data_IF_983710268013
#
_entry.id   IF_983710268013
#
_cell.length_a   1.000
_cell.length_b   1.000
_cell.length_c   1.000
_cell.angle_alpha   90.00
_cell.angle_beta   90.00
_cell.angle_gamma   90.00
#
_symmetry.space_group_name_H-M   'P 1'
#
loop_
_entity.id
_entity.type
_entity.pdbx_description
1 polymer ?
#
# COMPACT_ATOMS: atom_id res chain seq x y z
N UNK A 1 -38.72 43.80 0.11
CA UNK A 1 -38.16 42.68 -0.67
C UNK A 1 -36.43 43.20 -1.46
N UNK A 2 -36.47 44.57 -2.41
CA UNK A 2 -35.07 45.00 -3.09
C UNK A 2 -34.06 44.70 -2.19
N UNK A 3 -33.81 45.18 -1.05
CA UNK A 3 -32.89 45.67 -0.38
C UNK A 3 -32.64 44.46 0.78
N UNK A 4 -33.25 43.43 0.80
CA UNK A 4 -32.24 42.30 1.65
C UNK A 4 -31.58 41.34 0.45
N UNK A 5 -32.25 41.28 -0.93
CA UNK A 5 -30.92 40.33 -1.97
C UNK A 5 -29.82 41.09 -1.92
N UNK A 6 -29.69 42.12 -1.90
CA UNK A 6 -28.53 43.20 -2.34
C UNK A 6 -27.84 42.98 -0.99
N UNK A 7 -28.24 42.66 0.26
CA UNK A 7 -27.57 42.75 1.28
C UNK A 7 -26.74 41.19 1.51
N UNK A 8 -28.04 40.33 1.03
CA UNK A 8 -26.91 39.11 0.80
C UNK A 8 -26.03 38.47 -0.41
N UNK A 9 -26.56 39.27 -1.01
CA UNK A 9 -25.22 39.20 -2.75
C UNK A 9 -23.75 39.32 -2.35
N UNK A 10 -23.96 40.96 -1.20
CA UNK A 10 -22.95 41.46 -1.16
C UNK A 10 -22.20 41.10 0.48
N UNK A 11 -22.99 40.03 0.90
CA UNK A 11 -22.03 38.98 2.45
C UNK A 11 -21.19 37.57 1.22
N UNK A 12 -21.97 37.33 0.38
CA UNK A 12 -21.83 36.40 -0.72
C UNK A 12 -20.22 36.86 -1.30
N UNK A 13 -20.66 37.73 -1.89
CA UNK A 13 -19.07 38.28 -2.59
C UNK A 13 -17.90 38.43 -1.64
N UNK A 14 -18.03 39.29 -0.25
CA UNK A 14 -17.07 39.24 0.64
C UNK A 14 -16.85 37.75 1.37
N UNK A 15 -17.46 37.30 1.28
CA UNK A 15 -17.20 35.14 1.77
C UNK A 15 -16.41 34.77 0.48
N UNK A 16 -16.70 34.99 -0.24
CA UNK A 16 -15.86 34.50 -1.55
C UNK A 16 -14.77 34.60 -1.51
N UNK A 17 -14.28 36.45 -1.61
CA UNK A 17 -13.04 36.93 -1.26
C UNK A 17 -12.40 36.51 0.00
N UNK A 18 -12.92 36.65 0.66
CA UNK A 18 -11.89 35.74 1.98
C UNK A 18 -11.42 34.79 1.61
N UNK A 19 -12.36 33.86 1.36
CA UNK A 19 -11.71 32.13 0.63
C UNK A 19 -10.76 32.30 0.01
N UNK A 20 -10.78 33.15 -1.28
CA UNK A 20 -9.81 33.09 -2.73
C UNK A 20 -8.61 33.50 -1.66
N UNK A 21 -8.59 34.54 -1.00
CA UNK A 21 -7.39 35.20 -0.51
C UNK A 21 -6.58 34.42 0.62
N UNK A 22 -7.70 33.44 1.10
CA UNK A 22 -7.51 32.14 2.51
C UNK A 22 -6.31 31.41 1.63
N UNK A 23 -6.86 30.65 0.16
CA UNK A 23 -6.35 29.63 -0.21
C UNK A 23 -5.27 30.10 -0.81
N UNK A 24 -4.79 31.47 -1.39
CA UNK A 24 -3.79 32.02 -1.79
C UNK A 24 -2.26 32.25 -0.47
N UNK A 25 -3.04 32.35 0.52
CA UNK A 25 -1.95 32.24 1.48
C UNK A 25 -1.68 31.22 2.18
N UNK A 26 -2.48 29.60 2.06
CA UNK A 26 -2.05 28.30 1.62
C UNK A 26 -1.23 27.82 0.37
N UNK A 27 -1.42 28.35 -0.79
CA UNK A 27 -1.16 27.93 -1.67
C UNK A 27 -2.07 27.43 -2.39
N UNK A 28 -2.05 27.72 -3.62
CA UNK A 28 -2.87 26.89 -4.96
C UNK A 28 -2.54 25.54 -5.28
N UNK A 29 -1.07 25.53 -5.60
CA UNK A 29 -0.31 24.21 -5.79
C UNK A 29 -0.83 23.00 -4.70
N UNK A 30 -1.09 23.60 -3.42
CA UNK A 30 -1.42 22.41 -2.60
C UNK A 30 -2.98 22.24 -2.47
N UNK A 31 -3.87 22.97 -3.35
CA UNK A 31 -5.36 23.18 -3.58
C UNK A 31 -5.85 21.77 -4.29
N UNK A 32 -6.14 20.67 -4.01
CA UNK A 32 -6.47 19.46 -4.54
C UNK A 32 -8.37 19.41 -5.44
N UNK A 33 -9.54 20.29 -4.23
CA UNK A 33 -10.55 20.30 -4.66
C UNK A 33 -10.74 21.53 -4.12
N UNK A 34 -12.18 22.41 -4.56
CA UNK A 34 -12.99 23.54 -4.29
C UNK A 34 -14.18 23.29 -4.82
N UNK A 35 -15.12 22.58 -4.14
CA UNK A 35 -16.56 23.20 -4.52
C UNK A 35 -17.61 24.48 -5.16
N UNK A 36 -18.32 24.22 -5.79
CA UNK A 36 -18.24 25.33 -6.47
C UNK A 36 -19.35 26.86 -5.95
N UNK A 37 -19.69 25.94 -4.54
CA UNK A 37 -20.28 27.34 -3.65
C UNK A 37 -19.27 27.82 -2.63
N UNK A 38 -17.33 27.31 -3.01
CA UNK A 38 -16.57 27.62 -2.04
C UNK A 38 -17.03 27.45 -0.46
N UNK A 39 -17.90 26.37 -0.50
CA UNK A 39 -18.31 25.62 1.12
C UNK A 39 -17.28 24.53 1.33
N UNK A 40 -16.14 23.68 0.18
CA UNK A 40 -15.85 22.73 0.78
C UNK A 40 -14.13 22.95 0.16
N UNK A 41 -13.64 22.70 0.58
CA UNK A 41 -12.20 22.41 -0.10
C UNK A 41 -11.37 21.18 0.80
N UNK A 42 -10.52 20.54 -0.50
CA UNK A 42 -9.23 19.73 0.27
C UNK A 42 -8.09 20.23 -0.11
N UNK A 43 -6.65 20.20 0.73
CA UNK A 43 -5.57 20.82 0.72
C UNK A 43 -4.77 19.06 0.66
N UNK A 44 -4.23 18.97 -0.71
CA UNK A 44 -2.83 18.07 -0.11
C UNK A 44 -1.29 18.52 0.63
N UNK A 45 -1.21 17.95 1.77
CA UNK A 45 -0.58 17.91 2.72
C UNK A 45 0.81 17.17 2.54
N UNK A 46 2.09 17.19 2.43
CA UNK A 46 3.31 15.87 2.83
C UNK A 46 3.42 16.45 4.22
N UNK A 47 3.60 15.38 4.71
CA UNK A 47 4.40 14.96 5.94
C UNK A 47 6.15 15.38 6.36
N UNK A 48 7.02 15.17 7.04
CA UNK A 48 7.82 14.85 7.18
C UNK A 48 8.77 13.57 6.16
N UNK A 49 7.97 12.79 6.33
CA UNK A 49 8.44 11.70 5.15
C UNK A 49 8.10 11.70 4.31
N UNK A 50 7.33 12.44 4.02
CA UNK A 50 6.81 12.94 2.23
C UNK A 50 5.88 11.88 2.13
N UNK A 51 4.88 11.21 3.00
CA UNK A 51 3.44 11.00 2.52
C UNK A 51 2.69 12.01 2.76
N UNK A 52 1.82 11.59 1.36
CA UNK A 52 0.53 12.79 0.95
C UNK A 52 -0.44 11.98 1.77
N UNK A 53 -1.09 13.81 2.43
CA UNK A 53 -2.27 13.85 3.44
C UNK A 53 -3.48 14.54 2.65
N UNK A 54 -4.64 14.05 2.46
CA UNK A 54 -5.49 15.18 2.47
C UNK A 54 -6.19 15.28 3.36
N UNK A 55 -5.95 16.74 3.76
CA UNK A 55 -7.15 17.83 4.38
C UNK A 55 -8.47 18.12 3.50
N UNK A 56 -9.91 17.78 4.38
CA UNK A 56 -11.01 18.34 3.56
C UNK A 56 -11.95 19.00 4.68
N UNK A 57 -12.18 20.38 4.58
CA UNK A 57 -12.48 21.09 5.22
C UNK A 57 -13.63 21.59 4.62
N UNK A 58 -14.65 21.57 5.21
CA UNK A 58 -15.90 22.27 5.28
C UNK A 58 -16.23 23.30 6.20
N UNK A 59 -16.81 24.80 4.78
CA UNK A 59 -16.92 26.02 5.48
C UNK A 59 -18.38 26.02 5.86
N UNK A 60 -18.99 26.46 6.58
CA UNK A 60 -20.51 27.11 6.76
C UNK A 60 -20.63 27.93 6.55
N UNK A 61 -21.86 29.12 6.66
CA UNK A 61 -22.18 30.38 6.57
C UNK A 61 -21.82 31.24 7.79
N UNK A 62 -21.03 30.59 9.16
CA UNK A 62 -20.94 31.18 10.51
C UNK A 62 -19.26 31.40 10.01
N UNK A 63 -18.89 30.59 8.97
CA UNK A 63 -17.08 31.15 9.11
C UNK A 63 -17.20 32.67 8.63
N UNK A 64 -16.35 33.22 8.80
CA UNK A 64 -14.93 32.31 9.91
C UNK A 64 -15.52 32.70 11.53
N UNK A 65 -16.82 33.12 11.98
CA UNK A 65 -17.20 32.87 13.37
C UNK A 65 -17.00 31.88 14.14
N UNK A 66 -17.45 30.78 13.41
CA UNK A 66 -17.23 29.66 14.04
C UNK A 66 -16.07 28.43 13.31
N UNK A 67 -15.59 27.53 13.72
CA UNK A 67 -14.52 26.84 12.86
C UNK A 67 -15.60 25.61 12.13
N UNK A 68 -14.23 25.94 10.73
CA UNK A 68 -14.72 24.86 10.04
C UNK A 68 -15.30 23.50 10.33
N UNK A 69 -15.49 22.55 9.69
CA UNK A 69 -15.22 21.30 9.90
C UNK A 69 -14.27 20.31 9.52
N UNK A 70 -13.20 19.55 9.63
CA UNK A 70 -12.23 19.24 9.25
C UNK A 70 -12.37 17.66 9.24
N UNK A 71 -11.69 16.85 8.32
CA UNK A 71 -11.94 15.51 8.56
C UNK A 71 -10.54 15.10 7.17
N UNK A 72 -9.59 13.95 7.45
CA UNK A 72 -8.39 13.89 7.29
C UNK A 72 -8.33 11.92 7.33
N UNK A 73 -8.04 11.02 6.27
CA UNK A 73 -7.43 9.97 7.10
C UNK A 73 -6.37 9.78 7.64
N UNK A 74 -6.58 10.06 8.94
CA UNK A 74 -6.10 9.83 10.13
C UNK A 74 -6.37 9.05 11.39
N UNK A 75 -6.17 8.43 12.67
CA UNK A 75 -6.32 7.27 13.21
C UNK A 75 -7.35 8.33 14.31
N UNK A 76 -7.24 9.74 14.30
CA UNK A 76 -8.03 10.80 14.99
C UNK A 76 -8.02 11.94 14.46
N UNK A 77 -9.16 12.47 14.63
CA UNK A 77 -8.42 14.11 13.84
C UNK A 77 -8.21 14.96 15.22
N UNK A 78 -7.52 15.85 15.37
CA UNK A 78 -7.24 17.12 16.49
C UNK A 78 -8.50 17.88 16.77
N UNK A 79 -8.19 18.42 17.77
CA UNK A 79 -9.35 19.42 18.90
C UNK A 79 -8.90 20.95 18.00
N UNK A 80 -9.51 21.03 16.97
CA UNK A 80 -9.35 23.15 16.19
C UNK A 80 -9.18 23.67 17.28
N UNK A 81 -7.63 24.60 17.17
CA UNK A 81 -8.00 25.69 18.40
C UNK A 81 -8.54 26.30 16.95
N UNK A 82 -9.77 27.47 17.64
CA UNK A 82 -9.82 28.73 16.44
C UNK A 82 -10.50 29.74 17.37
N UNK A 83 -10.29 31.03 16.45
CA UNK A 83 -11.11 32.29 17.06
C UNK A 83 -11.34 32.77 15.56
N UNK A 84 -12.46 33.82 16.10
CA UNK A 84 -12.82 34.66 14.56
C UNK A 84 -12.01 35.20 13.60
N UNK A 85 -10.45 35.47 14.03
CA UNK A 85 -9.41 35.75 13.56
C UNK A 85 -9.00 35.17 12.75
N UNK A 86 -9.06 33.54 13.00
CA UNK A 86 -8.26 32.65 12.43
C UNK A 86 -8.69 32.27 10.78
N UNK A 87 -7.94 31.73 9.91
CA UNK A 87 -7.89 31.13 8.66
C UNK A 87 -7.88 30.12 8.36
N UNK A 88 -7.63 29.60 6.80
CA UNK A 88 -7.53 28.39 6.61
C UNK A 88 -5.77 27.99 6.60
N UNK A 89 -5.09 28.92 6.37
CA UNK A 89 -3.91 28.85 6.96
C UNK A 89 -3.42 28.20 8.54
N UNK A 90 -3.99 28.35 9.49
CA UNK A 90 -4.08 27.91 10.74
C UNK A 90 -4.81 26.96 10.92
N UNK A 91 -5.73 26.28 10.26
CA UNK A 91 -6.35 24.72 10.23
C UNK A 91 -4.77 23.74 9.11
N UNK A 92 -4.25 24.52 8.52
CA UNK A 92 -3.20 23.85 7.92
C UNK A 92 -1.99 23.91 9.05
N UNK A 93 -1.44 24.43 9.54
CA UNK A 93 -0.32 24.65 10.33
C UNK A 93 -0.71 23.60 11.50
N UNK A 94 -2.22 23.93 12.20
CA UNK A 94 -2.38 22.43 13.21
C UNK A 94 -2.47 21.01 12.39
N UNK A 95 -2.61 21.48 11.50
CA UNK A 95 -2.69 19.77 10.97
C UNK A 95 -1.17 19.14 10.91
N UNK A 96 -0.98 20.18 10.16
CA UNK A 96 1.17 19.70 10.17
C UNK A 96 1.73 19.12 11.52
N UNK A 97 1.19 19.95 12.16
CA UNK A 97 2.20 19.85 13.71
C UNK A 97 0.76 18.50 14.37
N UNK A 98 -0.10 17.75 13.77
CA UNK A 98 -0.78 17.13 14.04
C UNK A 98 -0.15 15.67 13.19
N UNK A 99 -0.36 16.15 12.01
CA UNK A 99 1.14 14.74 11.62
C UNK A 99 2.10 14.43 12.01
N UNK A 100 2.71 15.68 12.59
CA UNK A 100 4.34 15.06 13.06
C UNK A 100 4.00 14.50 14.41
N UNK A 101 3.45 14.35 15.20
CA UNK A 101 2.74 13.80 16.45
C UNK A 101 2.69 12.22 16.08
N UNK A 102 2.02 12.03 14.87
CA UNK A 102 1.40 10.51 14.06
C UNK A 102 2.69 9.78 13.80
N UNK A 103 4.10 10.93 13.21
CA UNK A 103 5.15 9.90 12.51
C UNK A 103 5.62 8.70 13.35
N UNK A 104 5.76 8.90 14.42
CA UNK A 104 6.23 7.32 14.97
C UNK A 104 4.92 6.24 14.88
N UNK A 105 4.07 6.41 14.88
CA UNK A 105 2.82 5.49 14.67
C UNK A 105 2.81 4.74 13.15
N UNK A 106 2.85 5.55 12.32
CA UNK A 106 3.03 5.48 10.88
C UNK A 106 4.20 4.76 10.83
N UNK A 107 5.46 4.88 11.12
CA UNK A 107 6.60 4.38 11.23
C UNK A 107 6.66 3.34 11.81
N UNK A 108 5.78 2.78 12.61
CA UNK A 108 5.48 1.52 13.17
C UNK A 108 4.80 0.48 12.46
N UNK A 109 3.39 1.23 11.72
CA UNK A 109 3.38 0.18 10.81
C UNK A 109 3.72 0.06 9.40
N UNK A 110 4.94 0.95 9.14
CA UNK A 110 4.83 0.71 7.74
C UNK A 110 6.28 -0.45 7.97
N UNK A 111 6.90 -0.47 9.68
CA UNK A 111 7.86 -1.54 9.71
C UNK A 111 7.27 -3.62 9.82
N UNK A 112 5.80 -3.37 9.98
CA UNK A 112 5.58 -4.62 10.43
C UNK A 112 4.65 -4.49 8.60
N UNK A 113 4.13 -4.02 8.23
CA UNK A 113 3.80 -3.82 6.28
C UNK A 113 4.82 -4.22 5.46
N UNK A 114 5.96 -3.90 5.52
CA UNK A 114 7.19 -4.56 5.14
C UNK A 114 7.57 -5.98 5.67
N UNK A 115 7.19 -6.06 7.04
CA UNK A 115 8.29 -7.44 7.40
C UNK A 115 7.28 -8.61 7.47
N UNK A 116 6.04 -8.49 7.59
CA UNK A 116 5.24 -9.32 8.02
C UNK A 116 4.34 -9.75 6.80
N UNK A 117 3.49 -10.64 6.94
CA UNK A 117 2.04 -11.10 5.65
C UNK A 117 0.75 -10.52 6.50
N UNK A 118 0.73 -9.08 6.01
CA UNK A 118 -0.26 -8.23 6.39
C UNK A 118 -1.09 -8.75 5.11
N UNK A 119 -2.32 -8.63 5.21
CA UNK A 119 -3.56 -8.39 4.33
C UNK A 119 -3.48 -7.29 3.84
N UNK A 120 -3.42 -6.84 2.40
CA UNK A 120 -3.49 -6.19 1.78
C UNK A 120 -4.38 -4.81 1.54
N UNK A 121 -5.47 -5.02 2.30
CA UNK A 121 -6.58 -3.90 1.72
C UNK A 121 -6.17 -2.70 3.20
N UNK A 122 -4.98 -2.58 3.86
CA UNK A 122 -4.70 -2.09 4.60
C UNK A 122 -4.00 -0.44 4.45
N UNK A 123 -4.46 0.18 3.91
CA UNK A 123 -4.11 1.33 3.11
C UNK A 123 -4.07 2.61 3.50
N UNK A 124 -5.16 2.84 4.53
CA UNK A 124 -5.75 3.55 5.34
C UNK A 124 -4.46 4.29 6.36
N UNK A 125 -4.09 5.56 6.27
CA UNK A 125 -3.57 5.87 7.47
C UNK A 125 -4.35 6.15 8.58
N UNK A 126 -5.45 6.03 8.91
CA UNK A 126 -6.71 5.94 9.71
C UNK A 126 -6.67 4.47 10.78
N UNK A 127 -6.29 3.46 9.82
CA UNK A 127 -5.66 2.45 10.70
C UNK A 127 -5.09 1.77 11.28
N UNK A 128 -5.70 1.92 12.86
CA UNK A 128 -4.94 1.06 14.00
C UNK A 128 -4.38 -0.31 14.42
N UNK A 129 -4.94 -1.27 13.61
CA UNK A 129 -4.58 -2.20 13.41
C UNK A 129 -3.90 -3.28 12.16
N UNK A 130 -3.26 -4.48 12.12
CA UNK A 130 -3.28 -5.02 11.32
C UNK A 130 -3.45 -6.61 11.34
N UNK A 131 -3.93 -7.64 10.32
CA UNK A 131 -4.22 -8.43 10.01
C UNK A 131 -2.88 -9.14 9.76
N UNK A 132 -2.33 -9.91 10.14
CA UNK A 132 -1.15 -10.87 9.85
C UNK A 132 -1.62 -12.14 9.66
N UNK A 133 -1.14 -12.85 8.38
CA UNK A 133 -1.47 -14.08 8.23
C UNK A 133 -0.49 -15.03 8.89
N UNK A 134 -1.04 -16.29 9.72
CA UNK A 134 0.02 -16.91 10.17
C UNK A 134 0.06 -18.08 9.21
N UNK A 135 -1.01 -18.41 8.33
CA UNK A 135 -1.00 -19.69 7.94
C UNK A 135 -1.70 -20.79 8.00
N UNK A 136 -2.62 -21.78 7.55
CA UNK A 136 -3.48 -22.61 7.81
C UNK A 136 -4.74 -22.06 8.26
N UNK A 137 -5.49 -20.77 7.47
CA UNK A 137 -6.47 -19.89 8.09
C UNK A 137 -6.37 -19.56 9.17
N UNK A 138 -5.20 -19.02 9.80
CA UNK A 138 -4.72 -18.57 11.36
C UNK A 138 -4.44 -17.50 10.78
N UNK A 139 -4.78 -16.51 11.79
CA UNK A 139 -5.00 -14.82 11.97
C UNK A 139 -4.30 -14.38 13.10
N UNK A 140 -3.84 -13.24 13.10
CA UNK A 140 -3.20 -12.44 14.45
C UNK A 140 -4.03 -11.09 13.64
N UNK A 141 -4.53 -10.66 14.86
CA UNK A 141 -5.18 -8.77 14.47
C UNK A 141 -4.33 -8.31 15.57
N UNK A 142 -3.33 -7.50 15.15
CA UNK A 142 -2.52 -6.81 16.20
C UNK A 142 -3.02 -5.25 15.96
N UNK A 143 -3.47 -4.83 17.52
CA UNK A 143 -4.10 -3.29 17.41
C UNK A 143 -2.32 -2.55 17.88
N UNK A 144 -2.01 -1.39 17.28
CA UNK A 144 -1.17 -0.63 17.99
C UNK A 144 -1.84 0.98 18.36
N UNK A 145 -0.63 1.20 19.69
CA UNK A 145 -1.92 2.42 20.42
C UNK A 145 -0.82 3.51 19.01
N UNK A 146 -1.84 4.21 19.29
CA UNK A 146 -2.04 5.36 18.15
C UNK A 146 -0.70 7.08 18.82
N UNK A 147 -1.06 7.25 19.70
CA UNK A 147 -0.36 7.81 21.23
C UNK A 147 1.14 7.12 21.78
N UNK A 148 1.62 5.80 21.98
CA UNK A 148 2.69 5.15 22.51
C UNK A 148 3.08 3.98 21.33
N UNK A 149 3.07 4.24 20.17
CA UNK A 149 3.21 2.81 19.47
C UNK A 149 4.14 1.72 19.86
N UNK A 150 5.20 1.95 20.45
CA UNK A 150 6.19 1.45 20.84
C UNK A 150 5.50 0.58 22.39
N UNK A 151 4.32 0.66 22.22
CA UNK A 151 3.88 0.05 24.12
C UNK A 151 3.51 -1.54 23.67
N UNK A 152 2.83 -2.19 24.21
CA UNK A 152 2.82 -3.59 24.14
C UNK A 152 1.51 -3.16 23.74
N UNK A 153 1.20 -4.26 22.55
CA UNK A 153 0.09 -3.79 21.83
C UNK A 153 -0.97 -4.94 22.14
N UNK A 154 -2.28 -4.63 21.52
CA UNK A 154 -3.31 -5.79 21.85
C UNK A 154 -3.39 -6.59 21.00
N UNK A 155 -3.50 -7.70 21.30
CA UNK A 155 -3.19 -8.67 20.19
C UNK A 155 -4.85 -10.18 20.32
N UNK A 156 -5.38 -10.16 19.15
CA UNK A 156 -6.43 -10.85 19.01
C UNK A 156 -5.87 -12.16 17.97
N UNK A 157 -6.22 -13.77 18.84
CA UNK A 157 -5.51 -14.79 17.86
C UNK A 157 -6.79 -15.20 17.51
N UNK A 158 -7.23 -15.53 15.97
CA UNK A 158 -8.39 -16.04 14.80
C UNK A 158 -7.90 -17.54 14.42
N UNK A 159 -8.94 -18.10 14.32
CA UNK A 159 -8.21 -19.49 13.85
C UNK A 159 -8.68 -20.80 15.55
N UNK A 160 -9.27 -21.85 14.58
CA UNK A 160 -9.31 -23.00 15.50
C UNK A 160 -7.89 -23.93 15.76
N UNK A 161 -6.93 -23.57 14.97
CA UNK A 161 -5.15 -24.61 14.99
C UNK A 161 -4.85 -24.35 16.18
N UNK A 162 -4.03 -25.93 16.42
CA UNK A 162 -3.06 -25.98 17.51
C UNK A 162 -2.20 -24.78 17.54
N UNK A 163 -1.77 -23.97 16.29
CA UNK A 163 -0.46 -23.05 16.37
C UNK A 163 -1.16 -22.24 17.35
N UNK A 164 -2.39 -21.51 16.93
CA UNK A 164 -2.73 -20.39 17.67
C UNK A 164 -2.70 -20.55 18.93
N UNK A 165 -3.63 -21.64 19.26
CA UNK A 165 -3.88 -22.14 20.97
C UNK A 165 -2.48 -22.21 21.49
N UNK A 166 -1.15 -22.50 20.72
CA UNK A 166 0.37 -22.07 21.26
C UNK A 166 0.85 -20.69 21.62
N UNK A 167 0.12 -20.17 20.61
CA UNK A 167 0.64 -18.27 20.55
C UNK A 167 -0.03 -17.75 21.68
N UNK A 168 -0.99 -18.10 21.85
CA UNK A 168 -1.92 -17.42 22.80
C UNK A 168 -1.44 -17.92 24.15
N UNK A 169 -0.82 -18.56 24.51
CA UNK A 169 -0.12 -19.00 25.89
C UNK A 169 1.15 -18.56 26.05
N UNK A 170 1.99 -18.74 24.61
CA UNK A 170 3.08 -18.08 24.78
C UNK A 170 2.63 -16.50 24.86
N UNK A 171 2.40 -15.85 24.47
CA UNK A 171 1.54 -14.50 24.65
C UNK A 171 1.68 -14.25 26.09
N UNK A 172 0.57 -14.86 26.42
CA UNK A 172 -0.16 -14.56 27.68
C UNK A 172 1.08 -14.89 29.06
N UNK A 173 2.01 -16.03 28.72
CA UNK A 173 3.31 -15.90 29.74
C UNK A 173 4.31 -14.62 29.31
N UNK A 174 4.10 -14.75 28.41
CA UNK A 174 5.74 -13.70 28.31
C UNK A 174 5.41 -12.33 28.15
N UNK A 175 4.19 -11.21 27.98
CA UNK A 175 3.60 -10.52 27.43
C UNK A 175 3.90 -9.23 28.34
N UNK A 176 4.48 -9.52 29.92
CA UNK A 176 5.26 -8.75 30.65
C UNK A 176 6.69 -8.43 30.64
N UNK A 177 7.45 -9.30 29.27
CA UNK A 177 8.94 -9.32 29.14
C UNK A 177 8.82 -8.09 27.72
N UNK A 178 7.74 -7.34 27.47
CA UNK A 178 8.24 -6.09 26.43
C UNK A 178 8.99 -5.25 27.00
N UNK A 179 9.66 -5.14 26.22
CA UNK A 179 10.57 -3.84 26.34
C UNK A 179 10.55 -2.61 25.61
N UNK A 180 10.01 -1.55 25.46
CA UNK A 180 9.69 -0.37 24.91
C UNK A 180 11.14 0.22 23.67
N UNK A 181 12.64 -0.12 24.16
CA UNK A 181 13.50 0.74 24.06
C UNK A 181 14.08 -0.77 22.26
N UNK A 182 13.43 -2.22 22.60
CA UNK A 182 13.59 -3.09 21.47
C UNK A 182 13.03 -2.50 20.00
N UNK A 183 13.48 -2.91 19.09
CA UNK A 183 12.84 -3.19 18.05
C UNK A 183 11.32 -3.88 18.19
N UNK A 184 10.54 -3.48 17.00
CA UNK A 184 8.91 -3.81 17.53
C UNK A 184 8.98 -5.45 16.89
N UNK A 185 9.55 -5.22 16.09
CA UNK A 185 9.26 -6.92 15.56
C UNK A 185 10.27 -7.88 16.38
N UNK A 186 11.26 -7.44 16.95
CA UNK A 186 12.03 -8.45 17.65
C UNK A 186 11.61 -8.46 18.87
N UNK A 187 10.60 -7.86 19.74
CA UNK A 187 9.48 -7.74 21.03
C UNK A 187 8.40 -9.41 20.47
N UNK A 188 7.85 -8.73 19.55
CA UNK A 188 6.74 -9.32 18.97
C UNK A 188 7.42 -11.49 18.59
N UNK A 189 8.58 -11.17 17.90
CA UNK A 189 9.24 -12.64 17.70
C UNK A 189 9.56 -13.51 19.03
N UNK A 190 9.85 -12.51 19.80
CA UNK A 190 10.19 -13.17 21.29
C UNK A 190 9.27 -13.33 22.52
N UNK A 191 8.08 -12.69 22.46
CA UNK A 191 7.12 -12.71 22.99
C UNK A 191 6.06 -14.14 22.56
N UNK A 192 6.06 -13.92 20.98
CA UNK A 192 5.62 -15.32 20.60
C UNK A 192 6.48 -16.68 20.59
N UNK A 193 7.35 -16.32 20.80
CA UNK A 193 8.92 -17.37 20.66
C UNK A 193 9.29 -18.29 19.09
N UNK A 194 8.08 -17.34 18.36
CA UNK A 194 8.43 -17.71 16.96
C UNK A 194 8.39 -16.31 15.93
N UNK A 195 8.91 -17.03 14.60
CA UNK A 195 9.35 -15.75 13.80
C UNK A 195 7.33 -15.89 12.73
N UNK A 196 6.96 -14.70 12.53
CA UNK A 196 5.83 -15.02 12.16
C UNK A 196 6.21 -14.48 10.44
N UNK A 197 5.52 -14.94 9.57
CA UNK A 197 6.06 -15.27 8.29
C UNK A 197 6.01 -13.74 7.51
N UNK A 198 7.03 -13.83 6.48
CA UNK A 198 6.98 -12.33 5.69
C UNK A 198 6.18 -12.23 4.94
N UNK A 199 6.15 -11.37 3.79
CA UNK A 199 5.04 -10.84 2.38
C UNK A 199 5.54 -12.12 1.69
N UNK A 200 4.12 -12.69 0.70
CA UNK A 200 4.57 -13.83 -0.08
C UNK A 200 5.38 -13.44 -1.13
N UNK A 201 5.42 -11.92 -1.49
CA UNK A 201 6.61 -11.32 -2.97
C UNK A 201 7.87 -12.18 -2.16
N UNK A 202 8.35 -11.70 -0.64
CA UNK A 202 9.94 -11.97 -0.18
C UNK A 202 10.03 -13.83 -0.38
N UNK A 203 9.34 -14.16 -0.31
CA UNK A 203 9.46 -15.74 -0.75
C UNK A 203 9.27 -16.03 -2.10
N UNK A 204 9.06 -15.93 -2.64
CA UNK A 204 9.09 -15.76 -4.24
C UNK A 204 10.75 -15.30 -4.81
N UNK A 205 10.86 -14.05 -4.48
CA UNK A 205 12.39 -13.91 -4.90
C UNK A 205 13.49 -14.54 -4.86
N UNK A 206 13.28 -15.51 -4.15
CA UNK A 206 14.59 -16.74 -3.71
C UNK A 206 14.46 -18.21 -4.59
N UNK A 207 13.39 -18.14 -5.49
CA UNK A 207 13.36 -18.83 -6.26
C UNK A 207 12.50 -18.99 -7.62
N UNK A 208 12.82 -17.65 -8.23
CA UNK A 208 12.88 -17.21 -9.55
C UNK A 208 13.87 -17.67 -10.50
N UNK A 209 13.42 -18.82 -11.27
CA UNK A 209 14.99 -19.28 -12.58
C UNK A 209 14.58 -18.21 -13.63
N UNK A 210 15.90 -17.51 -14.25
CA UNK A 210 16.10 -17.15 -15.39
C UNK A 210 15.90 -17.99 -16.05
N UNK A 211 15.49 -17.17 -17.34
CA UNK A 211 15.16 -17.67 -18.79
C UNK A 211 17.07 -18.28 -19.57
N UNK A 212 17.06 -19.34 -19.78
CA UNK A 212 18.57 -19.51 -20.63
C UNK A 212 18.79 -18.91 -21.63
N UNK A 213 17.77 -17.87 -22.73
CA UNK A 213 18.05 -17.76 -23.76
C UNK A 213 18.14 -15.41 -23.21
N UNK A 214 17.19 -14.93 -23.00
CA UNK A 214 17.26 -14.17 -22.69
C UNK A 214 17.79 -13.33 -21.15
N UNK A 215 17.91 -14.39 -20.30
CA UNK A 215 18.63 -13.81 -19.00
C UNK A 215 17.43 -13.32 -18.03
N UNK A 216 16.55 -13.05 -18.90
CA UNK A 216 15.32 -12.19 -18.03
C UNK A 216 14.16 -13.29 -17.19
N UNK A 217 13.82 -12.59 -15.51
CA UNK A 217 12.90 -13.92 -15.43
C UNK A 217 11.22 -13.68 -15.45
N UNK A 218 11.53 -12.91 -16.46
CA UNK A 218 10.04 -12.52 -16.77
C UNK A 218 9.70 -11.82 -18.41
N UNK A 219 9.08 -11.88 -19.20
CA UNK A 219 8.46 -11.12 -20.10
C UNK A 219 7.57 -10.22 -20.07
N UNK A 220 7.57 -8.75 -20.29
CA UNK A 220 6.25 -8.21 -20.85
C UNK A 220 4.84 -8.47 -21.59
N UNK A 221 3.65 -8.82 -21.08
CA UNK A 221 2.65 -8.82 -22.21
C UNK A 221 1.56 -7.76 -22.39
N UNK A 222 1.60 -7.54 -23.65
CA UNK A 222 1.12 -6.94 -24.06
C UNK A 222 -0.04 -7.51 -24.21
N UNK A 223 -0.96 -7.64 -23.33
CA UNK A 223 -2.47 -7.47 -23.14
C UNK A 223 -3.48 -6.84 -23.38
N UNK A 224 -4.16 -6.19 -24.33
CA UNK A 224 -5.01 -4.87 -24.85
C UNK A 224 -6.39 -4.73 -23.47
N UNK A 225 -6.41 -5.68 -22.56
CA UNK A 225 -7.23 -5.45 -21.48
C UNK A 225 -7.21 -5.07 -20.22
N UNK A 226 -5.55 -4.63 -20.06
CA UNK A 226 -4.77 -3.33 -19.07
C UNK A 226 -5.08 -4.33 -17.71
N UNK A 227 -4.38 -5.69 -17.81
CA UNK A 227 -3.85 -6.26 -16.60
C UNK A 227 -2.40 -6.48 -17.12
N UNK A 228 -1.48 -5.71 -16.44
CA UNK A 228 -0.29 -5.77 -16.42
C UNK A 228 0.41 -7.24 -16.15
N UNK A 229 -0.11 -8.33 -16.68
CA UNK A 229 1.21 -9.56 -16.30
C UNK A 229 2.03 -9.24 -17.16
N UNK A 230 2.73 -10.57 -16.31
CA UNK A 230 4.08 -10.99 -16.95
C UNK A 230 4.20 -12.09 -17.05
N UNK A 231 5.06 -12.49 -18.22
CA UNK A 231 4.79 -14.10 -18.18
C UNK A 231 6.38 -14.54 -17.41
N UNK A 232 6.89 -15.18 -16.80
CA UNK A 232 7.53 -16.12 -16.22
C UNK A 232 8.19 -17.08 -17.66
N UNK A 233 9.42 -17.77 -16.88
CA UNK A 233 9.53 -18.93 -17.49
C UNK A 233 8.56 -20.29 -17.60
N UNK A 234 7.89 -20.47 -18.47
CA UNK A 234 7.21 -21.83 -18.46
C UNK A 234 7.10 -22.96 -19.55
N UNK A 235 8.85 -23.11 -19.88
CA UNK A 235 9.27 -24.14 -20.53
C UNK A 235 10.51 -24.37 -19.75
N UNK A 236 10.72 -25.96 -19.42
CA UNK A 236 11.95 -26.09 -18.85
C UNK A 236 12.30 -27.82 -19.75
N UNK A 237 13.84 -27.35 -19.95
CA UNK A 237 14.18 -29.30 -20.34
C UNK A 237 13.98 -30.33 -19.51
N UNK A 238 13.49 -31.22 -19.93
CA UNK A 238 13.42 -32.87 -19.43
C UNK A 238 14.56 -33.43 -19.12
N UNK A 239 15.67 -33.08 -19.88
CA UNK A 239 16.75 -33.48 -19.47
C UNK A 239 17.39 -33.16 -18.07
N UNK A 240 17.07 -34.24 -17.20
CA UNK A 240 17.67 -34.28 -15.82
C UNK A 240 19.12 -33.74 -14.87
N UNK A 241 19.54 -33.80 -16.31
CA UNK A 241 21.30 -33.05 -16.02
C UNK A 241 21.24 -31.19 -16.03
N UNK A 242 19.98 -31.17 -16.73
CA UNK A 242 20.29 -29.74 -17.88
C UNK A 242 19.29 -28.44 -16.50
N UNK A 243 18.12 -29.02 -16.56
CA UNK A 243 17.13 -28.37 -15.46
C UNK A 243 16.96 -26.88 -16.10
N UNK A 244 17.21 -26.47 -16.96
CA UNK A 244 17.08 -25.19 -17.78
C UNK A 244 16.23 -24.92 -18.07
N UNK A 245 15.48 -23.65 -17.72
CA UNK A 245 13.93 -22.90 -18.03
C UNK A 245 13.97 -21.93 -19.09
N UNK A 246 12.96 -21.86 -19.37
CA UNK A 246 12.77 -20.76 -20.87
C UNK A 246 11.35 -19.72 -21.03
N UNK A 247 11.20 -18.85 -21.45
CA UNK A 247 10.07 -18.88 -21.98
C UNK A 247 9.64 -19.07 -23.49
N UNK A 248 8.33 -19.73 -23.21
CA UNK A 248 7.77 -20.42 -24.71
C UNK A 248 8.02 -19.57 -26.14
N UNK A 249 7.84 -18.28 -25.81
CA UNK A 249 8.34 -17.19 -27.15
C UNK A 249 9.93 -17.56 -26.82
N UNK A 250 10.67 -17.17 -26.00
CA UNK A 250 12.45 -17.77 -26.01
C UNK A 250 12.20 -18.54 -26.58
N UNK A 251 11.96 -19.49 -26.80
CA UNK A 251 12.08 -21.42 -27.00
C UNK A 251 11.75 -21.57 -28.96
N UNK A 252 10.96 -20.80 -28.57
CA UNK A 252 9.77 -20.74 -29.63
C UNK A 252 10.63 -20.14 -30.71
N UNK A 253 11.37 -19.21 -30.80
CA UNK A 253 12.63 -17.89 -32.35
C UNK A 253 13.53 -18.73 -32.26
N UNK A 254 14.23 -19.19 -30.66
CA UNK A 254 15.31 -19.88 -30.95
C UNK A 254 15.14 -21.22 -32.03
N UNK A 255 14.26 -22.06 -31.32
CA UNK A 255 13.63 -23.11 -32.54
C UNK A 255 13.37 -23.10 -34.12
N UNK A 256 12.83 -22.03 -34.15
CA UNK A 256 12.28 -21.25 -35.16
C UNK A 256 13.40 -21.12 -36.08
N UNK A 257 14.68 -20.39 -35.96
CA UNK A 257 16.05 -20.36 -36.38
C UNK A 257 17.13 -21.52 -36.85
N UNK A 258 16.32 -22.62 -36.37
CA UNK A 258 17.25 -24.24 -36.44
C UNK A 258 16.90 -24.52 -37.72
N UNK A 259 17.41 -25.50 -39.02
CA UNK A 259 16.56 -25.95 -39.76
C UNK A 259 16.35 -27.38 -39.42
N UNK A 260 17.00 -27.81 -38.58
CA UNK A 260 15.93 -29.38 -38.35
C UNK A 260 15.19 -29.46 -37.38
N UNK A 261 14.49 -28.38 -37.60
CA UNK A 261 13.03 -28.36 -36.18
C UNK A 261 11.90 -28.58 -36.92
N UNK A 262 11.09 -29.57 -36.60
CA UNK A 262 10.29 -30.38 -36.54
C UNK A 262 8.94 -29.65 -36.34
N UNK A 263 7.65 -29.08 -36.86
CA UNK A 263 6.53 -28.60 -36.28
C UNK A 263 5.78 -29.88 -36.16
N UNK A 264 4.48 -29.73 -35.22
CA UNK A 264 3.36 -30.60 -35.33
C UNK A 264 2.74 -29.68 -34.97
N UNK A 265 0.94 -29.53 -35.28
CA UNK A 265 0.01 -27.74 -35.02
C UNK A 265 0.60 -26.69 -34.27
N UNK A 266 0.85 -26.43 -33.45
CA UNK A 266 0.87 -25.97 -32.18
C UNK A 266 2.34 -25.73 -31.65
N UNK A 267 2.91 -26.73 -31.65
CA UNK A 267 3.90 -27.62 -30.66
C UNK A 267 5.29 -27.52 -31.98
N UNK A 268 6.53 -26.94 -31.84
CA UNK A 268 7.61 -27.10 -32.09
C UNK A 268 8.73 -28.17 -31.44
N UNK A 269 9.18 -29.02 -31.96
CA UNK A 269 10.23 -29.71 -31.58
C UNK A 269 11.54 -30.34 -32.13
N UNK A 270 12.37 -29.54 -31.12
CA UNK A 270 14.01 -29.75 -31.72
C UNK A 270 15.00 -30.14 -30.23
N UNK A 271 16.16 -29.60 -30.37
CA UNK A 271 17.16 -29.68 -29.47
C UNK A 271 17.16 -28.66 -28.75
N UNK A 272 17.31 -28.65 -27.02
CA UNK A 272 17.80 -27.51 -26.01
C UNK A 272 19.23 -26.87 -26.57
N UNK A 273 19.04 -25.84 -26.46
CA UNK A 273 20.13 -25.10 -26.80
C UNK A 273 21.54 -25.50 -25.17
N UNK A 274 21.00 -26.02 -24.47
CA UNK A 274 22.63 -26.46 -23.84
C UNK A 274 23.03 -27.58 -23.81
N UNK A 275 21.98 -28.74 -24.04
CA UNK A 275 22.26 -30.04 -23.48
C UNK A 275 22.16 -30.67 -24.81
N UNK A 276 21.71 -30.00 -25.73
CA UNK A 276 21.36 -30.89 -27.18
C UNK A 276 20.51 -32.02 -27.52
N UNK A 277 19.40 -31.92 -25.84
CA UNK A 277 18.51 -33.39 -25.71
C UNK A 277 17.42 -32.51 -26.46
N UNK A 278 16.07 -33.60 -26.92
CA UNK A 278 14.99 -33.33 -27.41
C UNK A 278 14.14 -31.86 -26.43
N UNK A 279 13.75 -31.44 -26.80
CA UNK A 279 12.74 -30.69 -26.41
C UNK A 279 11.65 -30.02 -27.30
N UNK A 280 10.64 -29.68 -26.58
CA UNK A 280 9.24 -29.78 -27.08
C UNK A 280 8.15 -28.01 -26.25
N UNK A 281 7.98 -27.07 -27.47
CA UNK A 281 7.54 -25.85 -26.63
C UNK A 281 6.28 -25.93 -27.36
N UNK A 282 5.39 -25.37 -27.14
CA UNK A 282 3.82 -25.22 -27.64
C UNK A 282 3.75 -23.37 -27.50
N UNK A 283 3.54 -23.18 -28.76
CA UNK A 283 3.32 -21.79 -29.35
C UNK A 283 2.06 -21.30 -29.26
N UNK A 284 1.44 -20.79 -28.56
CA UNK A 284 0.56 -19.87 -28.69
C UNK A 284 0.27 -18.81 -29.77
N UNK A 285 -1.33 -19.25 -30.75
CA UNK A 285 -0.78 -18.90 -32.20
C UNK A 285 -1.81 -17.39 -31.86
N UNK A 286 -1.34 -16.45 -31.15
CA UNK A 286 -1.70 -15.56 -30.77
C UNK A 286 -0.91 -14.27 -31.77
N UNK A 287 -1.28 -13.83 -33.26
CA UNK A 287 -0.76 -12.89 -33.76
C UNK A 287 0.01 -13.57 -34.65
N UNK A 288 -0.22 -13.88 -35.94
CA UNK A 288 -0.44 -13.60 -37.63
C UNK A 288 -0.88 -12.11 -37.80
#
# INVERSE_FOLDING_TARGET
>A
MGSCITGELAKSSAFYRSVYSEIEEVGWEHLVRLGEDLTFLSFRILDKKGRVHILEIQLDRTYPKSPPSISADVPYVFNLEWSMHSRLKNVVQQFKEHLEKLQEFWSTLEDIDKSLWVDHNMASFAISYRQINVGNDCFIMLSINVTDPKSLPEIRFLGSGPSVNSMRKQWQRNSKRWKRDNPFLENLACLLETHLPGPPDVQKKQQQVECGICYAQSLPVDDELGNNGWIGTDCTCDNTNCHRAFHSICLGDWLRSITTTRQSFNVLFGNCPYCSEPVAVKINSAKQ
#
